data_IF_504755563490
#
_entry.id   IF_504755563490
#
_cell.length_a   1.000
_cell.length_b   1.000
_cell.length_c   1.000
_cell.angle_alpha   90.00
_cell.angle_beta   90.00
_cell.angle_gamma   90.00
#
_symmetry.space_group_name_H-M   'P 1'
#
loop_
_entity.id
_entity.type
_entity.pdbx_description
1 polymer ?
#
# COMPACT_ATOMS: atom_id res chain seq x y z
N UNK A 1 -3.99 -2.63 16.30
CA UNK A 1 -4.69 -3.16 16.24
C UNK A 1 -5.34 -4.14 15.11
N UNK A 2 -5.27 -5.52 15.04
CA UNK A 2 -6.10 -5.64 13.76
C UNK A 2 -7.60 -5.46 13.19
N UNK A 3 -8.04 -5.04 12.67
CA UNK A 3 -9.23 -4.78 12.35
C UNK A 3 -10.23 -5.97 12.16
N UNK A 4 -11.48 -6.24 12.13
CA UNK A 4 -12.42 -7.66 11.81
C UNK A 4 -12.60 -7.30 10.34
N UNK A 5 -12.84 -5.60 10.06
CA UNK A 5 -12.84 -5.14 8.61
C UNK A 5 -11.96 -5.76 7.47
N UNK A 6 -12.97 -6.82 6.80
CA UNK A 6 -11.89 -6.73 5.29
C UNK A 6 -12.17 -6.46 4.08
N UNK A 7 -12.58 -5.33 4.53
CA UNK A 7 -13.37 -4.40 3.03
C UNK A 7 -13.97 -3.25 3.38
N UNK A 8 -13.23 -2.07 2.34
CA UNK A 8 -13.37 -0.78 2.47
C UNK A 8 -14.71 -0.92 2.30
N UNK A 9 -15.90 -0.28 2.63
CA UNK A 9 -17.63 0.56 2.98
C UNK A 9 -17.32 1.70 1.96
N UNK A 10 -18.44 2.46 1.43
CA UNK A 10 -18.39 3.68 1.46
C UNK A 10 -18.94 4.11 2.47
N UNK A 11 -19.28 3.65 2.81
CA UNK A 11 -19.70 4.24 4.77
C UNK A 11 -18.22 4.88 5.35
N UNK A 12 -17.28 3.95 5.33
CA UNK A 12 -15.93 4.13 5.68
C UNK A 12 -15.13 5.69 5.16
N UNK A 13 -15.58 5.66 4.36
CA UNK A 13 -15.07 7.33 3.32
C UNK A 13 -15.48 8.46 4.50
N UNK A 14 -14.63 9.12 4.42
CA UNK A 14 -15.16 10.53 5.20
C UNK A 14 -15.09 11.22 3.98
N UNK A 15 -16.26 12.19 4.40
CA UNK A 15 -16.57 13.32 3.10
C UNK A 15 -14.93 14.30 3.17
N UNK A 16 -15.29 14.59 1.74
CA UNK A 16 -14.02 15.37 1.60
C UNK A 16 -13.21 16.54 2.06
N UNK A 17 -15.01 17.15 2.17
CA UNK A 17 -14.42 18.15 3.53
C UNK A 17 -13.92 18.00 4.51
N UNK A 18 -13.98 17.16 5.50
CA UNK A 18 -13.95 16.53 6.43
C UNK A 18 -12.00 15.92 6.60
N UNK A 19 -11.94 15.40 5.52
CA UNK A 19 -10.45 14.68 4.98
C UNK A 19 -9.57 16.07 5.00
N UNK A 20 -10.01 16.96 4.11
CA UNK A 20 -9.09 18.20 3.76
C UNK A 20 -8.50 19.29 5.45
N UNK A 21 -9.98 19.06 6.15
CA UNK A 21 -9.30 19.31 7.69
C UNK A 21 -8.23 18.60 8.26
N UNK A 22 -8.48 17.28 8.42
CA UNK A 22 -7.68 16.60 9.17
C UNK A 22 -6.58 15.86 8.13
N UNK A 23 -6.34 16.34 6.75
CA UNK A 23 -5.58 15.73 6.07
C UNK A 23 -4.13 15.52 7.20
N UNK A 24 -3.58 16.36 7.53
CA UNK A 24 -2.17 16.63 7.94
C UNK A 24 -2.01 15.28 9.12
N UNK A 25 -3.11 15.57 9.92
CA UNK A 25 -2.65 14.95 11.28
C UNK A 25 -2.83 13.41 10.82
N UNK A 26 -3.68 13.08 10.06
CA UNK A 26 -3.89 11.63 9.29
C UNK A 26 -2.92 11.53 8.58
N UNK A 27 -2.15 12.40 7.97
CA UNK A 27 -1.11 11.95 7.01
C UNK A 27 0.27 11.39 8.47
N UNK A 28 -0.02 12.28 9.00
CA UNK A 28 0.89 11.78 10.38
C UNK A 28 0.93 10.62 11.07
N UNK A 29 -0.46 10.42 11.21
CA UNK A 29 -0.76 9.04 12.13
C UNK A 29 -0.69 7.61 11.44
N UNK A 30 -0.61 8.16 9.67
CA UNK A 30 -0.77 6.94 8.93
C UNK A 30 1.23 6.76 8.92
N UNK A 31 1.86 7.87 8.79
CA UNK A 31 3.35 7.57 9.00
C UNK A 31 3.88 6.54 10.28
N UNK A 32 3.19 6.71 10.94
CA UNK A 32 3.57 6.59 12.29
C UNK A 32 3.84 4.82 12.27
N UNK A 33 2.08 4.25 11.63
CA UNK A 33 1.39 3.19 11.80
C UNK A 33 2.41 2.38 10.85
N UNK A 34 2.60 2.78 9.91
CA UNK A 34 3.60 2.31 9.03
C UNK A 34 4.80 1.44 9.26
N UNK A 35 5.62 2.41 10.30
CA UNK A 35 6.80 2.38 11.02
C UNK A 35 7.05 0.90 11.18
N UNK A 36 6.32 0.24 11.80
CA UNK A 36 6.48 -1.44 12.45
C UNK A 36 6.34 -2.06 11.15
N UNK A 37 5.66 -1.52 10.18
CA UNK A 37 5.51 -2.40 9.00
C UNK A 37 5.97 -2.54 7.73
N UNK A 38 6.86 -1.64 7.88
CA UNK A 38 8.16 -1.89 6.77
C UNK A 38 9.60 -2.54 6.98
N UNK A 39 9.72 -3.26 6.20
CA UNK A 39 11.00 -4.32 5.63
C UNK A 39 11.83 -3.56 4.86
N UNK A 40 13.09 -3.18 4.86
CA UNK A 40 13.77 -2.79 3.95
C UNK A 40 14.86 -3.45 3.54
N UNK A 41 14.94 -3.67 2.15
CA UNK A 41 16.11 -4.76 1.60
C UNK A 41 16.65 -3.92 0.64
N UNK A 42 18.07 -3.84 1.32
CA UNK A 42 19.14 -3.20 0.29
C UNK A 42 19.12 -1.92 0.45
N UNK A 43 19.79 -1.13 0.21
CA UNK A 43 19.91 0.33 0.01
C UNK A 43 18.81 0.87 -0.91
N UNK A 44 17.64 0.06 -1.85
CA UNK A 44 16.76 0.81 -2.68
C UNK A 44 15.37 0.38 -2.21
N UNK A 45 15.23 -0.77 -1.56
CA UNK A 45 13.91 -1.10 -1.81
C UNK A 45 13.39 -1.01 -0.29
N UNK A 46 11.86 -1.28 -0.20
CA UNK A 46 11.54 -1.07 0.92
C UNK A 46 10.00 -1.85 0.66
N UNK A 47 9.53 -2.66 1.58
CA UNK A 47 8.75 -3.44 2.03
C UNK A 47 7.26 -3.16 2.80
N UNK A 48 6.21 -2.28 2.29
CA UNK A 48 5.52 -2.06 3.08
C UNK A 48 4.16 -3.03 3.24
N UNK A 49 3.91 -3.85 4.31
CA UNK A 49 2.53 -4.51 4.85
C UNK A 49 1.57 -3.69 4.68
N UNK A 50 0.48 -4.17 3.98
CA UNK A 50 -0.93 -3.49 4.05
C UNK A 50 -1.87 -3.66 4.91
N UNK A 51 -2.56 -3.30 5.09
CA UNK A 51 -3.81 -3.47 6.03
C UNK A 51 -5.28 -2.70 5.81
N UNK A 52 -6.43 -2.75 6.44
CA UNK A 52 -7.61 -2.00 6.36
C UNK A 52 -7.62 -0.63 6.41
N UNK A 53 -6.43 -0.06 7.76
CA UNK A 53 -5.98 0.79 7.53
C UNK A 53 -4.95 1.93 6.31
N UNK A 54 -4.24 1.28 5.89
CA UNK A 54 -3.24 1.53 5.15
C UNK A 54 -4.12 1.68 3.77
N UNK A 55 -5.21 0.76 3.53
CA UNK A 55 -5.97 0.86 2.18
C UNK A 55 -6.83 2.17 2.57
N UNK A 56 -7.11 2.37 3.09
CA UNK A 56 -8.40 3.31 3.93
C UNK A 56 -7.47 4.63 3.42
N UNK A 57 -6.65 4.86 4.14
CA UNK A 57 -5.96 6.01 3.40
C UNK A 57 -5.66 5.96 2.20
N UNK A 58 -5.30 5.15 1.36
CA UNK A 58 -4.55 5.06 0.50
C UNK A 58 -6.04 5.88 -0.59
N UNK A 59 -7.31 5.14 -0.49
CA UNK A 59 -8.28 5.43 -1.06
C UNK A 59 -8.52 7.27 -0.76
N UNK A 60 -8.32 7.22 0.53
CA UNK A 60 -8.79 9.01 1.14
C UNK A 60 -8.19 10.18 -0.13
N UNK A 61 -6.87 9.57 0.07
CA UNK A 61 -5.93 10.35 -0.80
C UNK A 61 -6.84 10.36 -2.14
N UNK A 62 -6.75 9.30 -3.13
CA UNK A 62 -7.00 9.11 -4.31
C UNK A 62 -7.85 10.26 -4.62
N UNK A 63 -8.58 9.76 -3.50
CA UNK A 63 -10.09 10.60 -3.77
C UNK A 63 -10.10 12.09 -3.46
N UNK A 64 -8.83 12.52 -2.45
CA UNK A 64 -8.20 14.30 -2.59
C UNK A 64 -7.60 14.36 -3.46
N UNK A 65 -6.69 13.79 -4.19
CA UNK A 65 -6.06 14.25 -5.00
C UNK A 65 -6.84 14.55 -6.52
N UNK A 66 -7.37 13.19 -7.15
CA UNK A 66 -8.38 13.21 -8.56
C UNK A 66 -9.83 14.04 -8.25
N UNK A 67 -10.27 14.20 -7.11
CA UNK A 67 -11.88 14.80 -6.72
C UNK A 67 -12.83 14.05 -7.81
N UNK A 68 -12.34 12.91 -8.07
CA UNK A 68 -13.49 11.99 -9.45
C UNK A 68 -14.78 12.10 -8.46
N UNK A 69 -15.26 12.10 -7.42
CA UNK A 69 -16.77 11.65 -6.82
C UNK A 69 -16.44 10.54 -6.60
N UNK A 70 -18.22 9.84 -6.62
CA UNK A 70 -18.36 8.69 -6.42
C UNK A 70 -17.91 7.46 -7.73
N UNK A 71 -18.06 7.79 -8.80
CA UNK A 71 -17.58 6.93 -9.48
C UNK A 71 -16.38 6.87 -9.16
N UNK A 72 -15.54 7.56 -8.98
CA UNK A 72 -14.04 7.37 -8.94
C UNK A 72 -13.67 6.05 -7.86
N UNK A 73 -14.90 6.84 -6.89
CA UNK A 73 -14.66 5.64 -5.45
C UNK A 73 -15.07 4.51 -5.77
N UNK A 74 -16.13 3.89 -6.16
CA UNK A 74 -16.40 2.71 -6.91
C UNK A 74 -14.66 1.92 -7.14
N UNK A 75 -14.12 2.71 -8.09
CA UNK A 75 -13.18 1.81 -9.18
C UNK A 75 -11.71 2.09 -8.13
N UNK A 76 -11.48 3.31 -7.05
CA UNK A 76 -10.69 2.90 -5.65
C UNK A 76 -10.96 1.36 -5.04
N UNK A 77 -12.51 1.23 -4.80
CA UNK A 77 -12.38 -0.15 -3.96
C UNK A 77 -12.28 -1.31 -4.34
N UNK A 78 -12.71 -1.48 -5.79
CA UNK A 78 -12.27 -2.56 -6.50
C UNK A 78 -11.06 -3.06 -6.58
N UNK A 79 -9.93 -1.68 -7.29
CA UNK A 79 -8.63 -1.91 -6.85
C UNK A 79 -7.98 -1.87 -5.65
N UNK A 80 -8.59 -1.36 -4.79
CA UNK A 80 -7.22 -1.53 -3.33
C UNK A 80 -8.32 -2.25 -2.44
N UNK A 81 -9.54 -2.69 -1.94
CA UNK A 81 -10.25 -3.88 -1.39
C UNK A 81 -9.57 -5.35 -1.69
N UNK A 82 -9.09 -5.93 -3.08
CA UNK A 82 -7.95 -7.24 -2.65
C UNK A 82 -6.69 -7.10 -2.15
N UNK A 83 -6.04 -5.48 -2.06
CA UNK A 83 -4.99 -5.73 -1.36
C UNK A 83 -5.32 -5.61 0.52
N UNK A 84 -6.02 -6.00 0.99
CA UNK A 84 -6.32 -5.74 2.30
C UNK A 84 -6.24 -6.80 2.93
N UNK A 85 -5.48 -7.43 3.49
CA UNK A 85 -5.52 -9.03 3.78
C UNK A 85 -6.90 -9.62 4.74
N UNK A 86 -6.63 -11.02 4.10
CA UNK A 86 -7.98 -11.61 4.51
C UNK A 86 -7.89 -12.69 6.06
N UNK A 87 -6.54 -12.10 6.68
CA UNK A 87 -5.93 -13.18 7.60
C UNK A 87 -5.48 -14.15 8.10
N UNK A 88 -5.44 -14.77 6.93
CA UNK A 88 -4.89 -15.76 6.29
C UNK A 88 -3.82 -15.46 4.94
N UNK A 89 -3.66 -14.59 4.86
CA UNK A 89 -2.28 -13.48 3.58
C UNK A 89 -1.59 -12.43 4.22
N UNK A 90 -0.49 -12.30 3.88
CA UNK A 90 -0.02 -11.01 3.82
C UNK A 90 -0.18 -10.43 2.27
N UNK A 91 -0.36 -8.90 2.28
CA UNK A 91 -0.22 -8.18 1.23
C UNK A 91 0.71 -6.74 1.38
N UNK A 92 1.60 -6.62 0.60
CA UNK A 92 2.80 -5.84 0.45
C UNK A 92 3.12 -4.71 -0.43
N UNK A 93 3.35 -3.76 -0.71
CA UNK A 93 3.75 -2.80 -1.51
C UNK A 93 5.27 -2.67 -1.61
N UNK A 94 6.03 -3.08 -2.57
CA UNK A 94 7.00 -3.12 -3.06
C UNK A 94 7.94 -1.54 -3.59
N UNK A 95 8.20 -0.81 -2.80
CA UNK A 95 8.84 0.78 -3.39
C UNK A 95 10.59 0.61 -3.69
N UNK A 96 10.92 1.52 -4.18
CA UNK A 96 12.10 1.30 -4.75
C UNK A 96 12.28 2.94 -4.61
N UNK A 97 13.43 3.18 -3.40
CA UNK A 97 13.50 4.41 -3.06
C UNK A 97 15.34 4.66 -3.71
N UNK A 98 15.61 5.56 -4.68
CA UNK A 98 16.33 5.74 -5.43
C UNK A 98 16.42 7.33 -5.38
N UNK A 99 17.77 8.28 -5.26
CA UNK A 99 17.15 9.80 -4.94
C UNK A 99 18.10 9.99 -5.84
N UNK A 100 19.08 9.56 -6.92
CA UNK A 100 19.37 10.11 -7.95
C UNK A 100 18.88 9.52 -8.95
N UNK A 101 18.33 10.75 -9.97
CA UNK A 101 17.86 9.99 -11.28
C UNK A 101 18.76 9.15 -12.34
N UNK A 102 19.87 9.00 -12.46
CA UNK A 102 20.47 8.33 -12.90
C UNK A 102 20.69 6.78 -12.75
N UNK A 103 20.98 6.97 -11.10
CA UNK A 103 21.08 5.64 -10.50
C UNK A 103 19.83 4.79 -10.46
N UNK A 104 18.78 5.77 -9.94
CA UNK A 104 17.37 5.25 -10.32
C UNK A 104 16.97 4.47 -12.08
N UNK A 105 17.50 4.97 -12.74
CA UNK A 105 17.29 4.62 -14.28
C UNK A 105 18.00 3.34 -14.31
N UNK A 106 18.89 3.29 -13.99
CA UNK A 106 20.20 2.14 -14.15
C UNK A 106 19.53 0.77 -13.51
N UNK A 107 19.34 1.08 -12.09
CA UNK A 107 18.66 -0.15 -10.88
C UNK A 107 17.12 -0.40 -11.93
N UNK A 108 16.46 0.53 -12.24
CA UNK A 108 14.92 -0.15 -12.47
C UNK A 108 15.32 -0.52 -14.06
N UNK A 109 16.16 -0.62 -14.96
CA UNK A 109 16.40 -1.03 -15.64
C UNK A 109 17.06 -2.29 -15.65
N UNK A 110 17.48 -2.79 -14.38
CA UNK A 110 18.21 -4.17 -14.36
C UNK A 110 17.15 -5.17 -13.14
N UNK A 111 15.80 -4.38 -12.75
CA UNK A 111 15.15 -4.85 -11.95
C UNK A 111 13.95 -6.05 -12.81
N UNK A 112 14.27 -5.69 -14.16
CA UNK A 112 13.23 -6.43 -15.00
C UNK A 112 12.55 -8.03 -14.44
N UNK A 113 10.74 -7.93 -13.96
CA UNK A 113 10.90 -9.21 -13.55
C UNK A 113 10.83 -9.44 -12.35
N UNK A 114 11.55 -8.73 -11.30
CA UNK A 114 11.66 -9.17 -10.01
C UNK A 114 10.78 -9.24 -9.66
N UNK A 115 9.58 -8.95 -9.50
CA UNK A 115 8.40 -9.04 -9.19
C UNK A 115 7.73 -10.71 -9.20
N UNK A 116 8.05 -11.43 -9.67
CA UNK A 116 7.93 -13.16 -9.88
C UNK A 116 9.35 -13.62 -8.78
N UNK A 117 10.40 -13.16 -8.67
CA UNK A 117 11.59 -13.23 -7.61
C UNK A 117 11.03 -12.44 -5.94
N UNK A 118 9.81 -12.44 -5.19
CA UNK A 118 10.00 -12.13 -4.15
C UNK A 118 9.60 -13.48 -3.64
N UNK A 119 10.33 -13.91 -2.61
CA UNK A 119 9.95 -14.83 -1.11
C UNK A 119 10.07 -14.08 0.30
N UNK A 120 9.57 -15.07 0.69
CA UNK A 120 9.60 -14.65 2.53
C UNK A 120 10.12 -15.91 3.27
N UNK A 121 10.87 -15.99 3.77
CA UNK A 121 11.46 -17.23 4.79
C UNK A 121 10.90 -16.83 6.22
N UNK A 122 9.89 -18.19 6.82
CA UNK A 122 9.26 -17.84 7.73
C UNK A 122 9.04 -19.67 8.48
N UNK A 123 9.70 -18.98 9.72
CA UNK A 123 10.12 -20.73 10.37
C UNK A 123 10.62 -21.38 9.57
N UNK A 124 11.69 -21.22 8.43
CA UNK A 124 12.59 -22.32 7.92
C UNK A 124 11.42 -22.52 6.57
N UNK A 125 9.99 -22.28 6.03
CA UNK A 125 9.53 -22.21 5.41
C UNK A 125 10.06 -21.32 4.16
N UNK A 126 9.81 -21.57 2.86
CA UNK A 126 9.80 -20.16 2.02
C UNK A 126 8.71 -20.09 1.09
N UNK A 127 7.94 -18.67 1.24
CA UNK A 127 6.71 -18.61 0.76
C UNK A 127 6.78 -17.92 -0.15
N UNK A 128 6.58 -18.35 -1.74
CA UNK A 128 7.00 -17.43 -2.66
C UNK A 128 5.39 -16.39 -2.86
N UNK A 129 5.99 -14.90 -3.11
CA UNK A 129 4.94 -13.81 -3.03
C UNK A 129 4.31 -13.90 -5.05
N UNK A 130 3.18 -13.60 -4.84
CA UNK A 130 2.10 -13.77 -6.49
C UNK A 130 2.07 -12.43 -6.20
N UNK A 131 2.42 -11.88 -7.81
CA UNK A 131 2.23 -10.64 -7.51
C UNK A 131 0.69 -10.08 -8.10
N UNK A 132 0.54 -8.61 -8.17
CA UNK A 132 -0.65 -8.56 -8.28
C UNK A 132 -0.58 -8.41 -9.91
N UNK A 133 -2.11 -8.00 -10.00
CA UNK A 133 -2.47 -8.04 -12.12
C UNK A 133 -2.76 -7.02 -12.01
N UNK A 134 -1.97 -5.92 -13.23
CA UNK A 134 -2.77 -4.57 -13.25
C UNK A 134 -3.92 -4.79 -14.12
#
# INVERSE_FOLDING_TARGET
MPKDKREIQKEDIMPLDVYIKNRKELKKKIVDFKKDRRISLGPYATFYFESYETMLAQVQEMLYIEKGGNEQLKDELIAYNPLIPNGKELTATLMFEIDNPVSRSAFLGKVGGIEDNVIMKLDGEIIKAVPEDD
#
